data_IF_234348163859
#
_entry.id   IF_234348163859
#
_cell.length_a   1.000
_cell.length_b   1.000
_cell.length_c   1.000
_cell.angle_alpha   90.00
_cell.angle_beta   90.00
_cell.angle_gamma   90.00
#
_symmetry.space_group_name_H-M   'P 1'
#
loop_
_entity.id
_entity.type
_entity.pdbx_description
1 polymer ?
2 polymer ?
3 non-polymer ?
4 water ?
#
# COMPACT_ATOMS: atom_id res chain seq x y z
N UNK A 3 12.91 -9.83 -7.26
CA UNK A 3 11.63 -9.14 -7.60
C UNK A 3 10.80 -8.94 -6.33
N UNK A 4 9.86 -8.00 -6.39
CA UNK A 4 9.10 -7.55 -5.22
C UNK A 4 7.86 -8.39 -4.92
N UNK A 5 7.68 -9.48 -5.67
CA UNK A 5 6.62 -10.45 -5.39
C UNK A 5 6.75 -10.94 -3.95
N UNK A 6 5.62 -11.11 -3.29
CA UNK A 6 5.59 -11.67 -1.94
C UNK A 6 4.38 -12.60 -1.84
N UNK A 7 4.19 -13.38 -2.91
CA UNK A 7 3.03 -14.24 -3.07
C UNK A 7 2.74 -15.13 -1.86
N UNK A 8 1.54 -14.99 -1.30
CA UNK A 8 1.08 -15.84 -0.20
C UNK A 8 1.42 -15.34 1.19
N UNK A 9 1.93 -14.12 1.26
CA UNK A 9 2.22 -13.46 2.54
C UNK A 9 2.10 -11.95 2.38
N UNK A 10 2.23 -11.23 3.49
CA UNK A 10 2.17 -9.78 3.45
C UNK A 10 3.45 -9.23 2.81
N UNK A 11 3.36 -8.02 2.26
CA UNK A 11 4.54 -7.36 1.73
C UNK A 11 5.45 -6.97 2.89
N UNK A 12 4.98 -6.05 3.72
CA UNK A 12 5.76 -5.59 4.87
C UNK A 12 7.00 -4.77 4.51
N UNK A 13 7.13 -4.40 3.24
CA UNK A 13 8.24 -3.54 2.79
C UNK A 13 8.28 -2.26 3.60
N UNK A 14 9.41 -2.00 4.24
CA UNK A 14 9.58 -0.79 5.03
C UNK A 14 9.85 0.41 4.12
N UNK A 15 9.08 1.48 4.31
CA UNK A 15 9.28 2.71 3.56
C UNK A 15 10.54 3.44 4.02
N UNK A 16 11.22 4.03 3.06
CA UNK A 16 12.36 4.91 3.29
C UNK A 16 11.88 6.35 3.08
N UNK A 17 12.53 7.30 3.74
CA UNK A 17 12.22 8.72 3.56
C UNK A 17 12.37 9.10 2.09
N UNK A 18 11.33 9.72 1.54
CA UNK A 18 11.36 10.21 0.17
C UNK A 18 10.69 9.28 -0.82
N UNK A 19 10.33 8.08 -0.36
CA UNK A 19 9.62 7.10 -1.18
C UNK A 19 8.11 7.39 -1.24
N UNK A 20 7.45 6.95 -2.33
CA UNK A 20 6.01 7.14 -2.47
C UNK A 20 5.23 6.15 -1.63
N UNK A 21 4.16 6.62 -1.00
CA UNK A 21 3.23 5.74 -0.30
C UNK A 21 1.82 5.97 -0.82
N UNK A 22 1.04 4.90 -0.91
CA UNK A 22 -0.29 4.97 -1.50
C UNK A 22 -1.35 4.54 -0.49
N UNK A 23 -2.35 5.39 -0.30
CA UNK A 23 -3.54 5.04 0.47
C UNK A 23 -4.79 5.21 -0.38
N UNK A 24 -5.85 4.51 -0.01
CA UNK A 24 -7.10 4.62 -0.74
C UNK A 24 -8.24 4.75 0.25
N UNK A 25 -8.98 5.85 0.14
CA UNK A 25 -10.10 6.12 1.05
C UNK A 25 -11.10 4.96 1.10
N UNK A 26 -11.46 4.44 -0.07
CA UNK A 26 -12.42 3.33 -0.19
C UNK A 26 -11.84 1.99 0.27
N UNK A 27 -10.66 1.64 -0.24
CA UNK A 27 -10.08 0.31 -0.02
C UNK A 27 -9.45 0.12 1.36
N UNK A 28 -8.86 1.17 1.91
CA UNK A 28 -8.21 1.11 3.23
C UNK A 28 -9.21 1.08 4.37
N UNK A 29 -8.95 0.23 5.36
CA UNK A 29 -9.74 0.15 6.58
C UNK A 29 -9.68 1.45 7.37
N UNK A 30 -8.48 2.00 7.48
CA UNK A 30 -8.27 3.32 8.08
C UNK A 30 -7.12 4.03 7.38
N UNK A 31 -6.80 5.24 7.84
CA UNK A 31 -5.77 6.10 7.24
C UNK A 31 -4.34 5.62 7.40
N UNK A 32 -4.13 4.51 8.11
CA UNK A 32 -2.77 4.00 8.31
C UNK A 32 -2.47 2.84 7.37
N UNK A 33 -3.49 2.42 6.63
CA UNK A 33 -3.36 1.34 5.66
C UNK A 33 -2.78 1.85 4.35
N UNK A 34 -1.64 1.28 3.96
CA UNK A 34 -0.83 1.84 2.87
C UNK A 34 -0.22 0.76 1.97
N UNK A 35 0.11 1.16 0.74
CA UNK A 35 0.74 0.31 -0.26
C UNK A 35 2.01 0.97 -0.76
N UNK A 36 3.05 0.18 -1.01
CA UNK A 36 4.24 0.70 -1.67
C UNK A 36 4.02 0.80 -3.18
N UNK A 37 4.98 1.41 -3.87
CA UNK A 37 4.91 1.62 -5.32
C UNK A 37 5.00 0.31 -6.12
N UNK A 38 5.66 -0.70 -5.55
CA UNK A 38 5.76 -2.00 -6.22
C UNK A 38 4.47 -2.81 -6.11
N UNK A 39 3.63 -2.44 -5.15
CA UNK A 39 2.43 -3.22 -4.81
C UNK A 39 1.16 -2.55 -5.35
N UNK A 40 1.11 -1.22 -5.29
CA UNK A 40 -0.05 -0.45 -5.75
C UNK A 40 -0.35 -0.68 -7.23
N UNK A 41 -1.58 -1.13 -7.48
CA UNK A 41 -2.06 -1.39 -8.83
C UNK A 41 -3.18 -0.41 -9.16
N UNK A 42 -2.95 0.48 -10.14
CA UNK A 42 -3.97 1.46 -10.53
C UNK A 42 -5.29 0.79 -10.91
N UNK A 43 -5.20 -0.44 -11.42
CA UNK A 43 -6.37 -1.22 -11.85
C UNK A 43 -7.33 -1.55 -10.71
N UNK A 44 -6.82 -1.59 -9.48
CA UNK A 44 -7.63 -1.83 -8.30
C UNK A 44 -8.41 -0.59 -7.87
N UNK A 45 -7.99 0.58 -8.35
CA UNK A 45 -8.45 1.86 -7.78
C UNK A 45 -8.93 2.90 -8.80
N UNK A 46 -9.60 2.44 -9.86
CA UNK A 46 -10.15 3.36 -10.87
C UNK A 46 -11.23 4.26 -10.26
N UNK A 47 -11.02 5.57 -10.40
CA UNK A 47 -11.89 6.61 -9.84
C UNK A 47 -12.12 6.51 -8.33
N UNK A 48 -11.26 5.73 -7.67
CA UNK A 48 -11.15 5.71 -6.22
C UNK A 48 -10.44 6.97 -5.76
N UNK A 49 -10.51 7.26 -4.46
CA UNK A 49 -9.88 8.45 -3.96
C UNK A 49 -8.52 8.12 -3.37
N UNK A 50 -7.53 8.09 -4.26
CA UNK A 50 -6.18 7.66 -3.93
C UNK A 50 -5.32 8.84 -3.48
N UNK A 51 -4.69 8.66 -2.33
CA UNK A 51 -3.77 9.65 -1.80
C UNK A 51 -2.35 9.14 -1.96
N UNK A 52 -1.59 9.73 -2.88
CA UNK A 52 -0.17 9.38 -2.93
C UNK A 52 0.73 10.44 -2.32
N UNK A 53 1.43 10.03 -1.26
CA UNK A 53 2.28 10.92 -0.48
C UNK A 53 3.74 10.54 -0.64
N UNK A 54 4.61 11.46 -0.25
CA UNK A 54 6.03 11.22 -0.16
C UNK A 54 6.35 11.05 1.31
N UNK A 55 6.89 9.89 1.66
CA UNK A 55 7.29 9.55 3.02
C UNK A 55 8.30 10.55 3.60
N UNK A 56 8.12 10.90 4.87
CA UNK A 56 9.03 11.83 5.56
C UNK A 56 9.78 11.12 6.68
N UNK A 57 10.53 11.87 7.49
CA UNK A 57 11.15 11.33 8.70
C UNK A 57 10.06 11.00 9.72
N UNK A 58 9.05 11.86 9.79
CA UNK A 58 7.94 11.72 10.74
C UNK A 58 7.10 10.48 10.46
N UNK A 59 6.49 10.43 9.27
CA UNK A 59 5.78 9.22 8.84
C UNK A 59 6.79 8.11 8.60
N UNK A 60 6.43 6.90 9.02
CA UNK A 60 7.33 5.75 8.93
C UNK A 60 6.54 4.46 9.12
N UNK A 61 6.76 3.48 8.26
CA UNK A 61 6.07 2.20 8.40
C UNK A 61 6.24 1.20 7.28
N UNK A 62 5.25 0.32 7.13
CA UNK A 62 5.35 -0.83 6.24
C UNK A 62 4.14 -0.96 5.34
N UNK A 63 4.37 -1.54 4.17
CA UNK A 63 3.33 -1.73 3.17
C UNK A 63 2.40 -2.85 3.63
N UNK A 64 1.09 -2.63 3.48
CA UNK A 64 0.06 -3.55 3.98
C UNK A 64 -0.49 -4.52 2.93
N UNK A 65 0.09 -4.48 1.73
CA UNK A 65 -0.31 -5.41 0.67
C UNK A 65 -0.21 -6.86 1.12
N UNK A 66 -1.29 -7.61 0.92
CA UNK A 66 -1.36 -9.00 1.36
C UNK A 66 -1.79 -9.17 2.81
N UNK A 67 -1.94 -8.06 3.52
CA UNK A 67 -2.54 -8.07 4.86
C UNK A 67 -4.01 -7.72 4.70
N UNK A 68 -4.85 -8.75 4.59
CA UNK A 68 -6.28 -8.57 4.31
C UNK A 68 -7.06 -7.85 5.42
N UNK A 69 -6.51 -7.87 6.63
CA UNK A 69 -7.01 -7.11 7.77
C UNK A 69 -6.88 -5.58 7.59
N UNK A 70 -6.20 -5.15 6.53
CA UNK A 70 -5.98 -3.73 6.27
C UNK A 70 -6.81 -3.18 5.10
N UNK A 71 -7.58 -4.06 4.45
CA UNK A 71 -8.28 -3.70 3.21
C UNK A 71 -9.74 -4.16 3.20
N UNK A 72 -10.58 -3.37 2.54
CA UNK A 72 -12.01 -3.67 2.39
C UNK A 72 -12.31 -4.45 1.11
N UNK A 73 -11.40 -4.37 0.15
CA UNK A 73 -11.53 -5.10 -1.11
C UNK A 73 -10.31 -6.00 -1.33
N UNK A 74 -10.47 -7.09 -2.10
CA UNK A 74 -9.29 -7.87 -2.47
C UNK A 74 -8.42 -7.07 -3.44
N UNK A 75 -7.13 -6.97 -3.12
CA UNK A 75 -6.18 -6.27 -3.98
C UNK A 75 -5.45 -7.25 -4.89
N UNK A 76 -4.80 -6.73 -5.93
CA UNK A 76 -4.02 -7.56 -6.84
C UNK A 76 -2.65 -6.93 -7.05
N UNK A 77 -1.68 -7.38 -6.25
CA UNK A 77 -0.31 -6.86 -6.22
C UNK A 77 0.20 -6.55 -7.63
N UNK A 78 0.67 -5.31 -7.84
CA UNK A 78 1.30 -4.94 -9.11
C UNK A 78 2.51 -5.82 -9.42
N UNK A 79 3.31 -6.12 -8.38
CA UNK A 79 4.49 -6.97 -8.52
C UNK A 79 4.17 -8.38 -9.02
N UNK A 80 2.93 -8.82 -8.79
CA UNK A 80 2.46 -10.15 -9.20
C UNK A 80 2.09 -10.20 -10.69
N UNK A 81 2.14 -9.04 -11.36
CA UNK A 81 1.84 -8.95 -12.79
C UNK A 81 3.12 -8.87 -13.63
N UNK B 1 1.35 -0.78 8.25
CA UNK B 1 0.70 0.54 8.50
C UNK B 1 1.74 1.65 8.52
N UNK B 2 1.28 2.88 8.31
CA UNK B 2 2.17 4.04 8.41
C UNK B 2 1.94 4.73 9.76
N UNK B 3 3.03 5.12 10.40
CA UNK B 3 2.97 5.70 11.75
C UNK B 3 2.96 7.22 11.74
X LIG C 1 4.40 -3.47 -0.89
X LIG D 1 2.21 -6.40 -2.88
X LIG E 1 -9.01 1.80 -3.93
#
# INVERSE_FOLDING_TARGET
>A
GSVHKHTGRNCGRKFKIGEPLYRCHECGCDDTCVLCIHCFNPKDHVNHHVCTDICTEFTSGICDCGDEEAWNSPLHCKAEEQ
>B
RIAAA
>C hetero
1 ZN ZN
>D hetero
1 ZN ZN
>E hetero
1 ZN ZN
#
